data_IF_302008048087
#
_entry.id   IF_302008048087
#
_cell.length_a   1.000
_cell.length_b   1.000
_cell.length_c   1.000
_cell.angle_alpha   90.00
_cell.angle_beta   90.00
_cell.angle_gamma   90.00
#
_symmetry.space_group_name_H-M   'P 1'
#
loop_
_entity.id
_entity.type
_entity.pdbx_description
1 polymer ?
2 non-polymer ?
3 water ?
#
# COMPACT_ATOMS: atom_id res chain seq x y z
N UNK A 3 9.69 -23.33 -1.74
CA UNK A 3 9.07 -22.59 -0.64
C UNK A 3 7.91 -21.71 -1.13
N UNK A 4 6.66 -22.09 -0.82
CA UNK A 4 5.52 -21.28 -1.22
C UNK A 4 5.60 -19.91 -0.54
N UNK A 5 5.34 -18.82 -1.28
CA UNK A 5 5.91 -17.51 -0.91
C UNK A 5 5.79 -17.11 0.55
N UNK A 6 4.60 -17.21 1.13
CA UNK A 6 4.39 -16.66 2.46
C UNK A 6 5.19 -17.37 3.54
N UNK A 7 5.78 -18.54 3.26
CA UNK A 7 6.63 -19.17 4.27
C UNK A 7 7.93 -18.40 4.48
N UNK A 8 8.35 -17.57 3.52
CA UNK A 8 9.49 -16.68 3.75
C UNK A 8 9.19 -15.61 4.76
N UNK A 9 7.96 -15.55 5.25
CA UNK A 9 7.50 -14.48 6.11
C UNK A 9 6.62 -15.04 7.21
N UNK A 10 6.61 -14.35 8.34
CA UNK A 10 5.60 -14.61 9.35
C UNK A 10 4.29 -13.95 8.93
N UNK A 11 3.21 -14.71 8.96
CA UNK A 11 1.94 -14.21 8.47
C UNK A 11 0.81 -14.86 9.24
N UNK A 12 -0.36 -14.22 9.20
CA UNK A 12 -1.56 -14.81 9.77
C UNK A 12 -2.75 -14.46 8.89
N UNK A 13 -3.40 -15.49 8.36
CA UNK A 13 -4.63 -15.32 7.60
C UNK A 13 -5.71 -14.79 8.53
N UNK A 14 -6.36 -13.70 8.14
CA UNK A 14 -7.51 -13.21 8.89
C UNK A 14 -8.81 -13.71 8.29
N UNK A 15 -8.98 -13.54 6.98
CA UNK A 15 -10.15 -14.03 6.28
C UNK A 15 -9.68 -14.80 5.05
N UNK A 16 -10.63 -15.37 4.31
CA UNK A 16 -10.30 -15.92 3.01
C UNK A 16 -9.80 -14.86 2.04
N UNK A 17 -9.86 -13.58 2.43
CA UNK A 17 -9.39 -12.47 1.63
C UNK A 17 -8.09 -11.86 2.13
N UNK A 18 -7.99 -11.62 3.44
CA UNK A 18 -6.94 -10.79 4.01
C UNK A 18 -6.00 -11.64 4.86
N UNK A 19 -4.71 -11.52 4.58
CA UNK A 19 -3.65 -12.07 5.41
C UNK A 19 -2.75 -10.92 5.86
N UNK A 20 -2.20 -11.03 7.06
CA UNK A 20 -1.31 -10.01 7.61
C UNK A 20 0.10 -10.59 7.64
N UNK A 21 1.00 -9.98 6.88
CA UNK A 21 2.38 -10.44 6.72
C UNK A 21 3.29 -9.47 7.44
N UNK A 22 4.28 -10.00 8.15
CA UNK A 22 5.32 -9.20 8.77
C UNK A 22 6.55 -9.23 7.88
N UNK A 23 6.96 -8.05 7.42
CA UNK A 23 8.04 -7.96 6.46
C UNK A 23 8.00 -6.65 5.70
N UNK A 24 8.74 -6.65 4.60
CA UNK A 24 8.84 -5.52 3.68
C UNK A 24 7.94 -5.82 2.48
N UNK A 25 6.97 -4.94 2.23
CA UNK A 25 5.97 -5.18 1.18
C UNK A 25 6.61 -5.34 -0.19
N UNK A 26 7.70 -4.61 -0.46
CA UNK A 26 8.41 -4.76 -1.72
C UNK A 26 8.81 -6.21 -1.93
N UNK A 27 9.39 -6.83 -0.88
CA UNK A 27 9.83 -8.22 -0.95
C UNK A 27 8.66 -9.18 -1.15
N UNK A 28 7.56 -8.96 -0.42
CA UNK A 28 6.38 -9.82 -0.57
C UNK A 28 5.85 -9.73 -2.00
N UNK A 29 5.72 -8.50 -2.51
CA UNK A 29 5.29 -8.34 -3.89
C UNK A 29 6.26 -8.98 -4.86
N UNK A 30 7.55 -9.09 -4.50
CA UNK A 30 8.51 -9.68 -5.42
C UNK A 30 8.27 -11.16 -5.63
N UNK A 31 7.63 -11.83 -4.67
CA UNK A 31 7.31 -13.24 -4.82
C UNK A 31 6.10 -13.49 -5.70
N UNK A 32 5.29 -12.47 -5.98
CA UNK A 32 4.07 -12.62 -6.76
C UNK A 32 4.11 -11.66 -7.94
N UNK A 33 4.46 -12.18 -9.12
CA UNK A 33 4.54 -11.32 -10.29
C UNK A 33 3.20 -10.88 -10.83
N UNK A 34 2.12 -11.59 -10.48
CA UNK A 34 0.77 -11.21 -10.83
C UNK A 34 0.14 -10.29 -9.79
N UNK A 35 0.90 -9.88 -8.78
CA UNK A 35 0.35 -8.98 -7.78
C UNK A 35 0.49 -7.53 -8.21
N UNK A 36 -0.35 -6.69 -7.62
CA UNK A 36 -0.26 -5.24 -7.69
C UNK A 36 0.26 -4.74 -6.35
N UNK A 37 1.28 -3.89 -6.39
CA UNK A 37 1.88 -3.34 -5.18
C UNK A 37 1.24 -2.00 -4.86
N UNK A 38 0.70 -1.85 -3.65
CA UNK A 38 0.13 -0.57 -3.25
C UNK A 38 1.25 0.33 -2.75
N UNK A 39 1.39 1.49 -3.37
CA UNK A 39 2.24 2.55 -2.85
C UNK A 39 1.38 3.44 -1.97
N UNK A 40 1.90 3.81 -0.81
CA UNK A 40 1.20 4.75 0.07
C UNK A 40 1.76 6.13 -0.25
N UNK A 41 1.04 6.87 -1.08
CA UNK A 41 1.57 8.05 -1.73
C UNK A 41 0.90 9.32 -1.21
N UNK A 42 1.42 10.46 -1.65
CA UNK A 42 0.83 11.74 -1.31
C UNK A 42 0.17 12.35 -2.54
N UNK A 43 -0.35 13.56 -2.35
CA UNK A 43 -1.14 14.22 -3.39
C UNK A 43 -0.34 14.43 -4.67
N UNK A 44 0.96 14.68 -4.54
CA UNK A 44 1.80 15.02 -5.67
C UNK A 44 2.67 13.86 -6.11
N UNK A 45 2.42 12.67 -5.56
CA UNK A 45 3.20 11.46 -5.86
C UNK A 45 4.70 11.72 -5.68
N UNK A 46 5.04 12.54 -4.70
CA UNK A 46 6.44 12.79 -4.38
C UNK A 46 6.92 11.68 -3.46
N UNK A 47 7.72 10.75 -3.99
CA UNK A 47 8.09 9.54 -3.25
C UNK A 47 9.45 9.72 -2.57
N UNK A 48 9.47 10.69 -1.65
CA UNK A 48 10.71 11.05 -0.98
C UNK A 48 11.10 10.17 0.20
N UNK A 49 10.14 9.52 0.85
CA UNK A 49 10.44 8.68 1.99
C UNK A 49 9.33 7.71 2.33
N UNK A 50 9.52 6.99 3.43
CA UNK A 50 8.52 6.00 3.80
C UNK A 50 8.56 4.83 2.82
N UNK A 51 7.42 4.16 2.64
CA UNK A 51 7.40 3.10 1.64
C UNK A 51 7.44 3.69 0.23
N UNK A 52 7.06 4.94 0.05
CA UNK A 52 7.17 5.53 -1.28
C UNK A 52 8.64 5.64 -1.69
N UNK A 53 9.50 6.05 -0.76
CA UNK A 53 10.91 6.15 -1.06
C UNK A 53 11.56 4.79 -1.27
N UNK A 54 11.14 3.79 -0.48
CA UNK A 54 11.66 2.43 -0.65
C UNK A 54 11.24 1.86 -2.00
N UNK A 55 10.02 2.15 -2.42
CA UNK A 55 9.57 1.70 -3.74
C UNK A 55 10.31 2.46 -4.84
N UNK A 56 10.37 3.79 -4.73
CA UNK A 56 11.13 4.56 -5.70
C UNK A 56 12.57 4.08 -5.78
N UNK A 57 13.16 3.73 -4.63
CA UNK A 57 14.56 3.31 -4.62
C UNK A 57 14.71 1.92 -5.21
N UNK A 58 13.78 1.01 -4.92
CA UNK A 58 13.79 -0.30 -5.54
C UNK A 58 13.71 -0.21 -7.05
N UNK A 59 12.94 0.74 -7.58
CA UNK A 59 12.81 0.95 -9.03
C UNK A 59 13.87 1.89 -9.58
N UNK A 60 14.85 2.27 -8.78
CA UNK A 60 16.03 3.01 -9.24
C UNK A 60 15.66 4.38 -9.83
N UNK A 61 14.73 5.06 -9.17
CA UNK A 61 14.29 6.38 -9.57
C UNK A 61 13.17 6.39 -10.58
N UNK A 62 12.87 5.25 -11.20
CA UNK A 62 11.90 5.21 -12.29
C UNK A 62 10.50 5.59 -11.82
N UNK A 63 10.08 5.11 -10.65
CA UNK A 63 8.73 5.42 -10.17
C UNK A 63 8.55 6.92 -10.02
N UNK A 64 9.58 7.62 -9.55
CA UNK A 64 9.48 9.07 -9.43
C UNK A 64 9.29 9.73 -10.80
N UNK A 65 10.05 9.29 -11.81
CA UNK A 65 9.99 9.96 -13.11
C UNK A 65 8.66 9.72 -13.81
N UNK A 66 8.16 8.47 -13.78
CA UNK A 66 6.83 8.21 -14.30
C UNK A 66 5.80 9.06 -13.57
N UNK A 67 5.91 9.11 -12.25
CA UNK A 67 4.98 9.88 -11.45
C UNK A 67 5.06 11.38 -11.77
N UNK A 68 6.28 11.91 -11.98
CA UNK A 68 6.41 13.32 -12.36
C UNK A 68 5.72 13.60 -13.70
N UNK A 69 5.84 12.67 -14.65
CA UNK A 69 5.18 12.87 -15.92
C UNK A 69 3.67 12.87 -15.75
N UNK A 70 3.15 11.96 -14.93
CA UNK A 70 1.70 11.88 -14.72
C UNK A 70 1.18 13.15 -14.04
N UNK A 71 1.85 13.59 -12.97
CA UNK A 71 1.39 14.75 -12.21
C UNK A 71 1.54 16.03 -13.04
N UNK A 72 2.60 16.13 -13.84
CA UNK A 72 2.70 17.28 -14.73
C UNK A 72 1.54 17.28 -15.71
N UNK A 73 1.15 16.10 -16.20
CA UNK A 73 0.14 15.99 -17.24
C UNK A 73 -1.27 16.16 -16.68
N UNK A 74 -1.57 15.49 -15.56
CA UNK A 74 -2.91 15.52 -14.99
C UNK A 74 -3.08 16.51 -13.84
N UNK A 75 -2.00 16.97 -13.22
CA UNK A 75 -2.13 17.75 -12.01
C UNK A 75 -2.25 16.82 -10.82
N UNK A 76 -2.26 17.38 -9.61
CA UNK A 76 -2.15 16.55 -8.40
C UNK A 76 -3.44 15.79 -8.06
N UNK A 77 -3.26 14.72 -7.30
CA UNK A 77 -4.35 13.85 -6.91
C UNK A 77 -5.04 14.37 -5.66
N UNK A 78 -6.34 14.12 -5.57
CA UNK A 78 -7.08 14.39 -4.35
C UNK A 78 -6.79 13.30 -3.31
N UNK A 79 -7.27 13.52 -2.09
CA UNK A 79 -7.09 12.52 -1.05
C UNK A 79 -8.13 11.42 -1.27
N UNK A 80 -7.71 10.18 -1.07
CA UNK A 80 -8.54 9.04 -1.39
C UNK A 80 -8.51 8.65 -2.84
N UNK A 81 -7.89 9.46 -3.69
CA UNK A 81 -7.63 9.06 -5.06
C UNK A 81 -6.56 7.97 -5.11
N UNK A 82 -6.62 7.19 -6.18
CA UNK A 82 -5.61 6.20 -6.49
C UNK A 82 -5.32 6.27 -7.98
N UNK A 83 -4.10 5.88 -8.36
CA UNK A 83 -3.73 5.76 -9.77
C UNK A 83 -2.89 4.51 -9.96
N UNK A 84 -3.28 3.69 -10.93
CA UNK A 84 -2.51 2.51 -11.33
C UNK A 84 -1.39 2.94 -12.27
N UNK A 85 -0.14 2.62 -11.91
CA UNK A 85 0.98 2.93 -12.79
C UNK A 85 1.81 1.67 -13.09
N UNK A 86 2.96 1.82 -13.74
CA UNK A 86 3.79 0.67 -14.06
C UNK A 86 4.32 -0.01 -12.80
N UNK A 87 4.77 -1.24 -12.97
CA UNK A 87 5.27 -2.00 -11.84
C UNK A 87 6.77 -1.92 -11.74
N UNK A 88 7.43 -1.56 -12.85
CA UNK A 88 8.88 -1.43 -12.88
C UNK A 88 9.54 -2.70 -12.39
N UNK A 89 8.95 -3.82 -12.77
CA UNK A 89 9.35 -5.17 -12.38
C UNK A 89 9.41 -5.39 -10.86
N UNK A 90 8.81 -4.52 -10.05
CA UNK A 90 8.58 -4.84 -8.65
C UNK A 90 7.25 -5.57 -8.45
N UNK A 91 6.35 -5.42 -9.41
CA UNK A 91 5.02 -6.01 -9.41
C UNK A 91 4.46 -5.87 -10.82
N UNK A 92 3.35 -6.56 -11.08
CA UNK A 92 2.61 -6.33 -12.31
C UNK A 92 2.31 -4.84 -12.46
N UNK A 93 2.01 -4.18 -11.35
CA UNK A 93 1.62 -2.78 -11.37
C UNK A 93 1.82 -2.22 -9.97
N UNK A 94 1.91 -0.91 -9.89
CA UNK A 94 1.93 -0.21 -8.62
C UNK A 94 0.70 0.69 -8.58
N UNK A 95 -0.12 0.51 -7.55
CA UNK A 95 -1.29 1.34 -7.34
C UNK A 95 -0.92 2.40 -6.32
N UNK A 96 -0.81 3.64 -6.78
CA UNK A 96 -0.47 4.76 -5.91
C UNK A 96 -1.75 5.26 -5.28
N UNK A 97 -1.80 5.18 -3.95
CA UNK A 97 -3.00 5.41 -3.15
C UNK A 97 -2.70 6.57 -2.22
N UNK A 98 -3.61 7.53 -2.16
CA UNK A 98 -3.36 8.74 -1.39
C UNK A 98 -4.26 8.72 -0.17
N UNK A 99 -3.75 8.18 0.94
CA UNK A 99 -4.51 8.11 2.17
C UNK A 99 -4.62 9.46 2.84
N UNK A 100 -5.59 9.59 3.74
CA UNK A 100 -5.77 10.86 4.44
C UNK A 100 -4.65 11.11 5.45
N UNK A 101 -4.36 12.39 5.65
CA UNK A 101 -3.29 12.82 6.54
C UNK A 101 -3.94 13.32 7.83
N UNK A 102 -3.82 12.54 8.90
CA UNK A 102 -4.51 12.89 10.14
C UNK A 102 -3.92 14.14 10.77
N UNK A 103 -2.59 14.27 10.75
CA UNK A 103 -1.96 15.48 11.24
C UNK A 103 -2.61 16.72 10.63
N UNK A 104 -2.87 16.70 9.32
CA UNK A 104 -3.58 17.78 8.66
C UNK A 104 -5.09 17.70 8.87
N UNK A 105 -5.56 16.85 9.77
CA UNK A 105 -6.98 16.74 10.12
C UNK A 105 -7.83 16.43 8.88
N UNK A 106 -7.37 15.49 8.06
CA UNK A 106 -8.10 15.03 6.89
C UNK A 106 -9.01 13.85 7.25
N UNK A 107 -10.07 13.70 6.47
CA UNK A 107 -11.11 12.71 6.76
C UNK A 107 -10.53 11.31 6.63
N UNK A 108 -10.41 10.62 7.78
CA UNK A 108 -9.79 9.30 7.86
C UNK A 108 -10.67 8.24 7.22
N UNK A 109 -11.98 8.49 7.13
CA UNK A 109 -12.85 7.58 6.40
C UNK A 109 -12.56 7.58 4.91
N UNK A 110 -11.75 8.51 4.41
CA UNK A 110 -11.29 8.42 3.03
C UNK A 110 -10.41 7.19 2.81
N UNK A 111 -9.90 6.58 3.90
CA UNK A 111 -9.23 5.29 3.79
C UNK A 111 -10.12 4.26 3.13
N UNK A 112 -11.44 4.37 3.34
CA UNK A 112 -12.37 3.45 2.71
C UNK A 112 -12.30 3.58 1.20
N UNK A 113 -12.17 4.81 0.71
CA UNK A 113 -12.02 5.04 -0.72
C UNK A 113 -10.70 4.46 -1.22
N UNK A 114 -9.62 4.67 -0.47
CA UNK A 114 -8.31 4.13 -0.84
C UNK A 114 -8.36 2.62 -1.01
N UNK A 115 -8.91 1.91 -0.02
CA UNK A 115 -8.87 0.45 -0.06
C UNK A 115 -9.83 -0.12 -1.08
N UNK A 116 -10.95 0.57 -1.32
CA UNK A 116 -11.90 0.14 -2.35
C UNK A 116 -11.19 -0.03 -3.69
N UNK A 117 -10.24 0.87 -4.00
CA UNK A 117 -9.54 0.83 -5.28
C UNK A 117 -8.79 -0.47 -5.48
N UNK A 118 -8.37 -1.11 -4.39
CA UNK A 118 -7.62 -2.35 -4.48
C UNK A 118 -8.48 -3.50 -4.99
N UNK A 119 -9.80 -3.37 -4.94
CA UNK A 119 -10.63 -4.52 -5.27
C UNK A 119 -10.70 -4.82 -6.76
N UNK A 120 -10.19 -3.92 -7.61
CA UNK A 120 -10.14 -4.19 -9.04
C UNK A 120 -9.05 -5.17 -9.42
N UNK A 121 -8.20 -5.60 -8.48
CA UNK A 121 -7.10 -6.46 -8.86
C UNK A 121 -7.17 -7.80 -8.13
N UNK A 122 -6.79 -8.89 -8.79
CA UNK A 122 -6.98 -10.22 -8.18
C UNK A 122 -6.06 -10.47 -7.01
N UNK A 123 -4.87 -9.87 -6.99
CA UNK A 123 -3.93 -10.01 -5.89
C UNK A 123 -3.25 -8.67 -5.64
N UNK A 124 -3.28 -8.20 -4.39
CA UNK A 124 -2.74 -6.89 -4.01
C UNK A 124 -1.88 -7.07 -2.77
N UNK A 125 -0.70 -6.44 -2.78
CA UNK A 125 0.23 -6.39 -1.66
C UNK A 125 0.28 -4.94 -1.22
N UNK A 126 -0.10 -4.67 0.03
CA UNK A 126 -0.28 -3.30 0.51
C UNK A 126 0.31 -3.09 1.91
N UNK A 127 0.86 -1.92 2.17
CA UNK A 127 1.12 -1.52 3.56
C UNK A 127 -0.19 -1.04 4.17
N UNK A 128 -0.11 -0.61 5.42
CA UNK A 128 -1.26 0.03 6.04
C UNK A 128 -1.24 1.49 5.64
N UNK A 129 -2.20 1.88 4.79
CA UNK A 129 -2.25 3.24 4.27
C UNK A 129 -2.51 4.23 5.40
N UNK A 130 -1.80 5.36 5.37
CA UNK A 130 -1.89 6.46 6.32
C UNK A 130 -1.38 6.11 7.71
N UNK A 131 -0.78 4.93 7.88
CA UNK A 131 -0.50 4.42 9.22
C UNK A 131 0.86 4.83 9.76
N UNK A 132 1.64 5.62 9.03
CA UNK A 132 2.92 6.04 9.58
C UNK A 132 3.00 7.52 9.91
N UNK A 133 3.64 8.31 9.04
CA UNK A 133 3.73 9.74 9.31
C UNK A 133 2.37 10.41 9.19
N UNK A 134 1.47 9.87 8.37
CA UNK A 134 0.14 10.45 8.22
C UNK A 134 -0.74 10.28 9.46
N UNK A 135 -0.29 9.53 10.48
CA UNK A 135 -0.82 9.61 11.84
C UNK A 135 -2.02 8.74 12.17
N UNK A 136 -2.46 7.87 11.27
CA UNK A 136 -3.55 6.95 11.57
C UNK A 136 -2.96 5.69 12.20
N UNK A 137 -3.54 5.26 13.30
CA UNK A 137 -3.05 4.07 13.99
C UNK A 137 -3.16 2.86 13.07
N UNK A 138 -2.16 1.97 13.06
CA UNK A 138 -2.21 0.83 12.13
C UNK A 138 -3.47 0.00 12.30
N UNK A 139 -3.84 -0.24 13.56
CA UNK A 139 -5.10 -0.90 13.87
C UNK A 139 -6.28 -0.21 13.20
N UNK A 140 -6.29 1.12 13.19
CA UNK A 140 -7.42 1.82 12.58
C UNK A 140 -7.36 1.69 11.07
N UNK A 141 -6.17 1.81 10.50
CA UNK A 141 -6.02 1.57 9.07
C UNK A 141 -6.44 0.15 8.70
N UNK A 142 -5.99 -0.84 9.47
CA UNK A 142 -6.40 -2.22 9.21
C UNK A 142 -7.93 -2.36 9.23
N UNK A 143 -8.61 -1.63 10.12
CA UNK A 143 -10.07 -1.72 10.21
C UNK A 143 -10.73 -1.29 8.91
N UNK A 144 -10.25 -0.20 8.31
CA UNK A 144 -10.78 0.24 7.02
C UNK A 144 -10.47 -0.79 5.94
N UNK A 145 -9.30 -1.43 5.99
CA UNK A 145 -8.98 -2.40 4.94
C UNK A 145 -9.90 -3.62 5.02
N UNK A 146 -10.02 -4.22 6.21
CA UNK A 146 -10.79 -5.46 6.30
C UNK A 146 -12.26 -5.23 5.97
N UNK A 147 -12.74 -4.00 6.13
CA UNK A 147 -14.12 -3.68 5.78
C UNK A 147 -14.35 -3.66 4.26
N UNK A 148 -13.35 -3.23 3.47
CA UNK A 148 -13.50 -3.07 2.02
C UNK A 148 -12.93 -4.21 1.19
N UNK A 149 -12.01 -5.00 1.74
CA UNK A 149 -11.28 -5.97 0.93
C UNK A 149 -12.24 -7.05 0.44
N UNK A 150 -12.48 -7.08 -0.88
CA UNK A 150 -13.25 -8.14 -1.51
C UNK A 150 -12.37 -9.04 -2.37
N UNK A 151 -11.09 -8.73 -2.48
CA UNK A 151 -10.13 -9.52 -3.23
C UNK A 151 -9.03 -10.01 -2.28
N UNK A 152 -8.07 -10.77 -2.82
CA UNK A 152 -6.97 -11.30 -2.02
C UNK A 152 -5.92 -10.22 -1.77
N UNK A 153 -5.76 -9.86 -0.50
CA UNK A 153 -4.94 -8.72 -0.09
C UNK A 153 -3.93 -9.20 0.94
N UNK A 154 -2.65 -8.99 0.65
CA UNK A 154 -1.58 -9.27 1.59
C UNK A 154 -1.17 -7.93 2.19
N UNK A 155 -1.53 -7.70 3.44
CA UNK A 155 -1.23 -6.43 4.09
C UNK A 155 0.06 -6.65 4.86
N UNK A 156 1.07 -5.86 4.54
CA UNK A 156 2.42 -6.11 4.99
C UNK A 156 2.85 -4.99 5.91
N UNK A 157 3.21 -5.37 7.13
CA UNK A 157 3.58 -4.46 8.19
C UNK A 157 5.03 -4.78 8.56
N UNK A 158 5.87 -3.76 8.67
CA UNK A 158 7.29 -4.00 8.85
C UNK A 158 7.77 -3.71 10.26
N UNK A 159 6.90 -3.25 11.14
CA UNK A 159 7.18 -3.24 12.57
C UNK A 159 6.64 -4.53 13.17
N UNK A 160 7.43 -5.16 14.04
CA UNK A 160 6.94 -6.37 14.69
C UNK A 160 5.88 -6.03 15.73
N UNK A 161 6.03 -4.88 16.40
CA UNK A 161 5.02 -4.45 17.36
C UNK A 161 3.66 -4.29 16.70
N UNK A 162 3.62 -3.62 15.54
CA UNK A 162 2.37 -3.50 14.81
C UNK A 162 1.82 -4.88 14.47
N UNK A 163 2.71 -5.80 14.08
CA UNK A 163 2.26 -7.14 13.70
C UNK A 163 1.62 -7.87 14.89
N UNK A 164 2.25 -7.78 16.06
CA UNK A 164 1.70 -8.45 17.24
C UNK A 164 0.34 -7.89 17.62
N UNK A 165 0.20 -6.57 17.54
CA UNK A 165 -1.07 -5.93 17.87
C UNK A 165 -2.18 -6.36 16.93
N UNK A 166 -1.89 -6.39 15.63
CA UNK A 166 -2.90 -6.77 14.66
C UNK A 166 -3.31 -8.23 14.81
N UNK A 167 -2.40 -9.09 15.25
CA UNK A 167 -2.70 -10.52 15.33
C UNK A 167 -2.92 -10.97 16.78
N UNK A 168 -3.44 -10.06 17.61
CA UNK A 168 -3.94 -10.32 18.97
C UNK A 168 -2.82 -10.53 20.00
X LIG B 1 8.29 4.94 8.37
X LIG B 1 9.49 4.11 7.98
X LIG B 1 7.30 4.04 9.10
X LIG B 1 8.73 6.07 9.28
X LIG B 1 6.08 6.15 6.79
X LIG B 1 5.09 5.34 7.58
X LIG B 1 6.03 7.54 7.33
X LIG B 1 7.62 5.53 6.96
X LIG B 1 4.13 5.30 4.81
X LIG B 1 4.05 5.31 3.30
X LIG B 1 2.96 6.10 5.32
X LIG B 1 5.56 6.03 5.23
X LIG B 1 4.08 3.70 5.33
X LIG B 1 2.83 3.03 5.57
X LIG B 1 2.92 2.03 6.72
X LIG B 1 3.50 0.93 6.32
X LIG B 1 3.83 2.60 7.99
X LIG B 1 3.22 2.17 9.27
X LIG B 1 5.01 2.19 7.82
X LIG B 1 5.82 1.97 9.08
X LIG B 1 4.85 0.82 7.03
X LIG B 1 5.87 0.71 6.16
X LIG B 1 6.84 1.57 5.85
X LIG B 1 7.61 0.98 4.92
X LIG B 1 7.10 -0.25 4.66
X LIG B 1 7.49 -1.26 3.80
X LIG B 1 8.55 -1.45 2.84
X LIG B 1 6.79 -2.39 3.75
X LIG B 1 5.70 -2.57 4.53
X LIG B 1 5.31 -1.58 5.38
X LIG B 1 6.02 -0.43 5.43
#
# INVERSE_FOLDING_TARGET
GSHMPLSNFEHKVITECVTIVLGDAIQVAKCYGESVLVNAANTHLKHGGGIAGAINAASKGAVQKESDEYILAKGPLQVGDSVLLQGHSLAKNILHVVGPDARAKQDVSLLSKCYKAMNAYPLVVTPLVSAGIFGVKPAVSFDYLIREAKTRVLVVVNSQDVYKSLTI
ATP PG O1G O2G O3G PB O1B O2B O3B PA O1A O2A O3A O5' C5' C4' O4' C3' O3' C2' O2' C1' N9 C8 N7 C5 C6 N6 N1 C2 N3 C4
#
